data_IF_580234167081
#
_entry.id   IF_580234167081
#
_cell.length_a   1.000
_cell.length_b   1.000
_cell.length_c   1.000
_cell.angle_alpha   90.00
_cell.angle_beta   90.00
_cell.angle_gamma   90.00
#
_symmetry.space_group_name_H-M   'P 1'
#
loop_
_entity.id
_entity.type
_entity.pdbx_description
1 polymer ?
2 non-polymer ?
3 non-polymer ?
4 non-polymer ?
5 water ?
#
# COMPACT_ATOMS: atom_id res chain seq x y z
N UNK A 4 25.00 -13.61 -16.03
CA UNK A 4 24.61 -14.57 -15.00
C UNK A 4 23.31 -14.14 -14.32
N UNK A 5 22.55 -13.29 -14.97
CA UNK A 5 21.39 -12.68 -14.35
C UNK A 5 20.20 -13.64 -14.36
N UNK A 6 19.23 -13.36 -13.48
CA UNK A 6 18.09 -14.26 -13.33
C UNK A 6 17.03 -14.04 -14.41
N UNK A 7 16.87 -12.81 -14.91
CA UNK A 7 15.93 -12.54 -15.99
C UNK A 7 16.57 -12.81 -17.34
N UNK A 8 15.86 -13.53 -18.21
CA UNK A 8 16.43 -13.78 -19.53
C UNK A 8 16.34 -12.54 -20.42
N UNK A 9 15.46 -11.60 -20.10
CA UNK A 9 15.42 -10.30 -20.76
C UNK A 9 14.70 -9.33 -19.85
N UNK A 10 15.01 -8.05 -20.00
CA UNK A 10 14.51 -7.01 -19.09
C UNK A 10 13.18 -6.47 -19.60
N UNK A 11 12.16 -7.32 -19.51
CA UNK A 11 10.83 -7.01 -20.02
C UNK A 11 9.80 -7.71 -19.14
N UNK A 12 8.52 -7.33 -19.31
CA UNK A 12 7.46 -8.03 -18.59
C UNK A 12 7.47 -9.51 -18.93
N UNK A 13 7.74 -9.86 -20.21
CA UNK A 13 7.80 -11.26 -20.58
C UNK A 13 8.92 -12.00 -19.88
N UNK A 14 10.08 -11.35 -19.72
CA UNK A 14 11.16 -11.95 -18.97
C UNK A 14 10.79 -12.18 -17.52
N UNK A 15 10.07 -11.23 -16.92
CA UNK A 15 9.66 -11.39 -15.52
C UNK A 15 8.68 -12.53 -15.39
N UNK A 16 7.73 -12.64 -16.32
CA UNK A 16 6.76 -13.72 -16.25
C UNK A 16 7.43 -15.08 -16.39
N UNK A 17 8.38 -15.22 -17.32
CA UNK A 17 9.10 -16.48 -17.43
C UNK A 17 9.86 -16.79 -16.15
N UNK A 18 10.46 -15.77 -15.53
CA UNK A 18 11.14 -16.00 -14.26
C UNK A 18 10.16 -16.46 -13.19
N UNK A 19 8.99 -15.83 -13.11
CA UNK A 19 8.01 -16.17 -12.08
C UNK A 19 7.54 -17.62 -12.19
N UNK A 20 7.48 -18.15 -13.40
CA UNK A 20 7.04 -19.53 -13.55
C UNK A 20 8.20 -20.50 -13.69
N UNK A 21 9.40 -20.07 -13.32
CA UNK A 21 10.53 -20.97 -13.16
C UNK A 21 10.67 -21.37 -11.69
N UNK A 22 11.46 -22.41 -11.44
CA UNK A 22 11.69 -22.86 -10.08
C UNK A 22 12.49 -21.87 -9.25
N UNK A 23 13.11 -20.87 -9.88
CA UNK A 23 13.92 -19.92 -9.15
C UNK A 23 13.11 -18.89 -8.40
N UNK A 24 11.83 -18.73 -8.72
CA UNK A 24 11.01 -17.66 -8.15
C UNK A 24 9.93 -18.29 -7.30
N UNK A 25 10.12 -18.24 -5.98
CA UNK A 25 9.15 -18.80 -5.06
C UNK A 25 8.53 -17.77 -4.15
N UNK A 26 9.20 -16.66 -3.90
CA UNK A 26 8.78 -15.71 -2.87
C UNK A 26 8.79 -14.29 -3.41
N UNK A 27 7.60 -13.70 -3.51
CA UNK A 27 7.42 -12.36 -4.07
C UNK A 27 7.10 -11.39 -2.94
N UNK A 28 7.79 -10.25 -2.90
CA UNK A 28 7.40 -9.13 -2.04
C UNK A 28 6.81 -8.05 -2.92
N UNK A 29 5.60 -7.61 -2.58
CA UNK A 29 4.99 -6.47 -3.23
C UNK A 29 5.22 -5.22 -2.39
N UNK A 30 5.60 -4.13 -3.04
CA UNK A 30 5.64 -2.81 -2.43
C UNK A 30 4.64 -1.96 -3.18
N UNK A 31 3.60 -1.49 -2.50
CA UNK A 31 2.52 -0.79 -3.20
C UNK A 31 2.20 0.54 -2.53
N UNK A 32 1.78 1.50 -3.35
CA UNK A 32 1.42 2.82 -2.88
C UNK A 32 0.12 3.34 -3.44
N UNK A 33 -0.06 4.66 -3.37
CA UNK A 33 -1.37 5.23 -3.69
C UNK A 33 -1.81 4.96 -5.11
N UNK A 34 -0.86 4.71 -6.02
CA UNK A 34 -1.20 4.46 -7.41
C UNK A 34 -1.99 3.20 -7.64
N UNK A 35 -2.05 2.28 -6.67
CA UNK A 35 -2.86 1.09 -6.88
C UNK A 35 -4.29 1.29 -6.41
N UNK A 36 -4.62 2.43 -5.81
CA UNK A 36 -5.98 2.65 -5.34
C UNK A 36 -6.67 3.81 -6.02
N UNK A 37 -5.98 4.55 -6.89
CA UNK A 37 -6.64 5.65 -7.56
C UNK A 37 -7.75 5.14 -8.48
N UNK A 38 -7.57 3.97 -9.10
CA UNK A 38 -8.65 3.48 -9.94
C UNK A 38 -9.81 2.93 -9.13
N UNK A 39 -9.64 2.77 -7.82
CA UNK A 39 -10.75 2.50 -6.92
C UNK A 39 -11.45 3.77 -6.47
N UNK A 40 -11.04 4.92 -6.97
CA UNK A 40 -11.66 6.18 -6.58
C UNK A 40 -11.11 6.78 -5.31
N UNK A 41 -9.95 6.34 -4.85
CA UNK A 41 -9.33 6.86 -3.64
C UNK A 41 -8.14 7.72 -4.07
N UNK A 42 -8.22 9.04 -3.96
CA UNK A 42 -7.15 9.88 -4.50
C UNK A 42 -5.89 9.79 -3.66
N UNK A 43 -4.76 10.02 -4.32
CA UNK A 43 -3.46 10.16 -3.67
C UNK A 43 -3.37 11.57 -3.11
N UNK A 44 -3.46 11.72 -1.80
CA UNK A 44 -3.46 13.09 -1.30
C UNK A 44 -2.11 13.78 -1.48
N UNK A 45 -1.09 13.08 -1.97
CA UNK A 45 0.18 13.69 -2.32
C UNK A 45 0.25 14.15 -3.78
N UNK A 46 -0.62 13.62 -4.63
CA UNK A 46 -0.73 14.11 -5.99
C UNK A 46 -1.41 15.48 -5.97
N UNK A 47 -0.79 16.51 -6.56
CA UNK A 47 -1.32 17.87 -6.37
C UNK A 47 -2.73 18.07 -6.92
N UNK A 48 -3.08 17.38 -8.01
CA UNK A 48 -4.42 17.55 -8.57
C UNK A 48 -5.50 17.04 -7.64
N UNK A 49 -5.14 16.19 -6.68
CA UNK A 49 -6.06 15.66 -5.68
C UNK A 49 -5.47 15.87 -4.28
N UNK A 50 -4.81 17.02 -4.08
CA UNK A 50 -4.22 17.33 -2.79
C UNK A 50 -5.09 18.22 -1.94
N UNK A 55 -10.21 23.38 3.26
CA UNK A 55 -9.03 23.16 4.08
C UNK A 55 -8.83 24.32 5.04
N UNK A 56 -9.07 25.55 4.55
CA UNK A 56 -9.12 26.70 5.44
C UNK A 56 -10.39 26.68 6.30
N UNK A 57 -11.39 25.89 5.89
CA UNK A 57 -12.54 25.66 6.75
C UNK A 57 -12.11 25.19 8.14
N UNK A 58 -11.08 24.36 8.20
CA UNK A 58 -10.41 24.07 9.46
C UNK A 58 -9.37 25.16 9.70
N UNK A 59 -9.57 25.90 10.79
CA UNK A 59 -8.79 27.09 11.07
C UNK A 59 -7.56 26.69 11.88
N UNK A 60 -6.67 26.00 11.18
CA UNK A 60 -5.46 25.39 11.74
C UNK A 60 -4.42 26.45 12.03
N UNK A 61 -3.63 26.27 13.10
CA UNK A 61 -2.51 27.21 13.33
C UNK A 61 -1.51 27.21 12.21
N UNK A 62 -1.33 26.07 11.56
CA UNK A 62 -0.53 25.92 10.36
C UNK A 62 -1.09 24.72 9.59
N UNK A 63 -0.93 24.68 8.27
CA UNK A 63 -1.64 23.65 7.49
C UNK A 63 -1.27 22.23 7.86
N UNK A 64 0.00 21.96 8.18
CA UNK A 64 0.42 20.59 8.47
C UNK A 64 -0.12 20.07 9.80
N UNK A 65 -0.66 20.94 10.65
CA UNK A 65 -1.06 20.52 11.99
C UNK A 65 -2.11 19.43 11.96
N UNK A 66 -2.99 19.43 10.94
CA UNK A 66 -4.05 18.44 10.88
C UNK A 66 -3.51 17.04 10.70
N UNK A 67 -2.24 16.90 10.32
CA UNK A 67 -1.62 15.59 10.17
C UNK A 67 -0.67 15.25 11.32
N UNK A 68 -0.52 16.14 12.30
CA UNK A 68 0.46 15.98 13.37
C UNK A 68 -0.20 15.46 14.63
N UNK A 69 0.52 14.61 15.36
CA UNK A 69 -0.09 13.86 16.46
C UNK A 69 -0.32 14.74 17.69
N UNK A 70 0.58 15.68 18.01
CA UNK A 70 0.34 16.51 19.18
C UNK A 70 -0.87 17.42 18.98
N UNK A 71 -1.00 17.98 17.77
CA UNK A 71 -2.18 18.79 17.46
C UNK A 71 -3.44 17.96 17.54
N UNK A 72 -3.41 16.76 16.94
CA UNK A 72 -4.56 15.86 17.04
C UNK A 72 -4.96 15.67 18.49
N UNK A 73 -4.00 15.34 19.35
CA UNK A 73 -4.35 15.02 20.73
C UNK A 73 -4.89 16.22 21.47
N UNK A 74 -4.55 17.44 21.05
CA UNK A 74 -5.14 18.63 21.65
C UNK A 74 -6.41 19.10 20.95
N UNK A 75 -6.45 19.01 19.61
CA UNK A 75 -7.58 19.51 18.81
C UNK A 75 -7.93 18.49 17.74
N UNK A 76 -8.65 17.43 18.12
CA UNK A 76 -8.94 16.36 17.14
C UNK A 76 -10.06 16.67 16.15
N UNK A 77 -10.90 17.67 16.40
CA UNK A 77 -12.06 17.88 15.54
C UNK A 77 -11.71 18.17 14.08
N UNK A 78 -10.70 18.98 13.75
CA UNK A 78 -10.36 19.16 12.32
C UNK A 78 -10.04 17.85 11.63
N UNK A 79 -9.21 17.01 12.25
CA UNK A 79 -8.91 15.72 11.63
C UNK A 79 -10.17 14.92 11.33
N UNK A 80 -11.10 14.85 12.28
CA UNK A 80 -12.25 13.99 12.07
C UNK A 80 -13.24 14.58 11.07
N UNK A 81 -13.30 15.90 10.97
CA UNK A 81 -14.08 16.52 9.90
C UNK A 81 -13.47 16.24 8.53
N UNK A 82 -12.14 16.31 8.45
CA UNK A 82 -11.46 15.99 7.20
C UNK A 82 -11.65 14.52 6.83
N UNK A 83 -11.60 13.65 7.84
CA UNK A 83 -11.83 12.23 7.61
C UNK A 83 -13.23 11.99 7.07
N UNK A 84 -14.22 12.70 7.59
CA UNK A 84 -15.56 12.55 7.01
C UNK A 84 -15.58 13.04 5.55
N UNK A 85 -14.90 14.17 5.28
CA UNK A 85 -14.89 14.71 3.93
C UNK A 85 -14.24 13.75 2.94
N UNK A 86 -13.20 13.05 3.39
CA UNK A 86 -12.40 12.19 2.52
C UNK A 86 -12.85 10.74 2.51
N UNK A 87 -13.85 10.38 3.30
CA UNK A 87 -14.23 8.97 3.49
C UNK A 87 -14.74 8.41 2.17
N UNK A 88 -14.12 7.36 1.63
CA UNK A 88 -14.54 6.86 0.30
C UNK A 88 -15.99 6.43 0.30
N UNK A 89 -16.63 6.61 -0.85
CA UNK A 89 -18.03 6.20 -0.97
C UNK A 89 -18.22 4.71 -1.11
N UNK A 90 -17.17 3.99 -1.50
CA UNK A 90 -17.22 2.55 -1.64
C UNK A 90 -15.79 2.04 -1.52
N UNK A 91 -15.67 0.77 -1.15
CA UNK A 91 -14.36 0.13 -0.97
C UNK A 91 -14.29 -1.09 -1.89
N UNK A 92 -13.94 -0.83 -3.14
CA UNK A 92 -13.83 -1.88 -4.14
C UNK A 92 -12.37 -2.00 -4.55
N UNK A 93 -11.63 -3.01 -4.08
CA UNK A 93 -10.23 -3.15 -4.47
C UNK A 93 -10.06 -3.29 -5.97
N UNK A 94 -8.87 -2.94 -6.43
CA UNK A 94 -8.60 -2.90 -7.86
C UNK A 94 -8.10 -4.25 -8.36
N UNK A 95 -7.96 -4.34 -9.68
CA UNK A 95 -7.30 -5.50 -10.29
C UNK A 95 -5.95 -5.75 -9.62
N UNK A 96 -5.20 -4.70 -9.30
CA UNK A 96 -3.91 -4.84 -8.67
C UNK A 96 -4.03 -5.53 -7.30
N UNK A 97 -5.00 -5.09 -6.50
CA UNK A 97 -5.23 -5.73 -5.20
C UNK A 97 -5.54 -7.22 -5.36
N UNK A 98 -6.42 -7.55 -6.31
CA UNK A 98 -6.80 -8.96 -6.46
C UNK A 98 -5.69 -9.79 -7.11
N UNK A 99 -4.81 -9.15 -7.88
CA UNK A 99 -3.63 -9.85 -8.36
C UNK A 99 -2.76 -10.28 -7.19
N UNK A 100 -2.64 -9.41 -6.17
CA UNK A 100 -1.90 -9.84 -4.97
C UNK A 100 -2.61 -10.96 -4.24
N UNK A 101 -3.93 -10.93 -4.21
CA UNK A 101 -4.67 -12.07 -3.64
C UNK A 101 -4.37 -13.37 -4.41
N UNK A 102 -4.27 -13.30 -5.75
CA UNK A 102 -3.90 -14.50 -6.51
C UNK A 102 -2.49 -14.95 -6.16
N UNK A 103 -1.55 -14.01 -6.02
CA UNK A 103 -0.21 -14.39 -5.56
C UNK A 103 -0.29 -15.16 -4.25
N UNK A 104 -1.10 -14.67 -3.31
CA UNK A 104 -1.30 -15.38 -2.05
C UNK A 104 -1.88 -16.77 -2.27
N UNK A 105 -2.91 -16.87 -3.12
CA UNK A 105 -3.57 -18.15 -3.36
C UNK A 105 -2.61 -19.17 -3.92
N UNK A 106 -1.65 -18.71 -4.71
CA UNK A 106 -0.71 -19.58 -5.40
C UNK A 106 0.56 -19.79 -4.59
N UNK A 107 0.59 -19.35 -3.33
CA UNK A 107 1.71 -19.62 -2.46
C UNK A 107 2.95 -18.81 -2.76
N UNK A 108 2.82 -17.75 -3.56
CA UNK A 108 3.94 -16.94 -4.00
C UNK A 108 4.15 -15.68 -3.17
N UNK A 109 3.17 -15.26 -2.38
CA UNK A 109 3.23 -13.96 -1.74
C UNK A 109 3.95 -14.10 -0.40
N UNK A 110 5.18 -13.57 -0.32
CA UNK A 110 5.87 -13.48 0.96
C UNK A 110 5.31 -12.34 1.80
N UNK A 111 5.14 -11.16 1.21
CA UNK A 111 4.61 -10.05 1.98
C UNK A 111 4.19 -8.95 1.03
N UNK A 112 3.16 -8.21 1.43
CA UNK A 112 2.78 -6.96 0.78
C UNK A 112 3.07 -5.83 1.76
N UNK A 113 4.03 -4.96 1.40
CA UNK A 113 4.25 -3.72 2.12
C UNK A 113 3.45 -2.63 1.42
N UNK A 114 2.58 -1.95 2.16
CA UNK A 114 1.73 -0.92 1.56
C UNK A 114 1.93 0.41 2.25
N UNK A 115 1.90 1.48 1.45
CA UNK A 115 1.82 2.84 1.94
C UNK A 115 0.40 3.29 2.21
N UNK A 116 -0.60 2.46 1.89
CA UNK A 116 -1.97 2.94 1.87
C UNK A 116 -2.69 2.66 3.18
N UNK A 117 -3.68 3.50 3.47
CA UNK A 117 -4.42 3.42 4.71
C UNK A 117 -5.88 3.03 4.47
N UNK A 118 -6.24 2.70 3.22
CA UNK A 118 -7.62 2.55 2.79
C UNK A 118 -8.24 1.19 3.08
N UNK A 119 -7.48 0.23 3.59
CA UNK A 119 -7.88 -1.15 3.92
C UNK A 119 -8.18 -2.01 2.70
N UNK A 120 -7.93 -1.53 1.48
CA UNK A 120 -8.34 -2.32 0.31
C UNK A 120 -7.58 -3.63 0.20
N UNK A 121 -6.34 -3.70 0.71
CA UNK A 121 -5.62 -4.96 0.70
C UNK A 121 -6.35 -6.02 1.52
N UNK A 122 -6.95 -5.62 2.62
CA UNK A 122 -7.65 -6.58 3.48
C UNK A 122 -8.99 -6.97 2.88
N UNK A 123 -9.69 -6.01 2.27
CA UNK A 123 -10.94 -6.33 1.61
C UNK A 123 -10.70 -7.33 0.49
N UNK A 124 -9.58 -7.18 -0.23
CA UNK A 124 -9.24 -8.09 -1.33
C UNK A 124 -8.79 -9.46 -0.84
N UNK A 125 -8.60 -9.63 0.47
CA UNK A 125 -8.34 -10.95 1.01
C UNK A 125 -6.92 -11.21 1.43
N UNK A 126 -6.10 -10.17 1.57
CA UNK A 126 -4.81 -10.33 2.22
C UNK A 126 -5.01 -10.29 3.72
N UNK A 127 -4.34 -11.18 4.42
CA UNK A 127 -4.54 -11.27 5.86
C UNK A 127 -3.47 -10.45 6.59
N UNK A 128 -3.69 -10.26 7.89
CA UNK A 128 -2.76 -9.50 8.70
C UNK A 128 -1.33 -10.02 8.52
N UNK A 129 -1.15 -11.34 8.54
CA UNK A 129 0.19 -11.91 8.41
C UNK A 129 0.84 -11.55 7.09
N UNK A 130 0.05 -11.33 6.03
CA UNK A 130 0.55 -11.01 4.69
C UNK A 130 0.97 -9.56 4.53
N UNK A 131 0.60 -8.70 5.47
CA UNK A 131 0.61 -7.26 5.26
C UNK A 131 1.57 -6.56 6.20
N UNK A 132 2.27 -5.57 5.68
CA UNK A 132 2.96 -4.58 6.49
C UNK A 132 2.38 -3.25 6.04
N UNK A 133 1.51 -2.68 6.87
CA UNK A 133 0.90 -1.38 6.60
C UNK A 133 1.86 -0.35 7.14
N UNK A 134 2.77 0.10 6.27
CA UNK A 134 3.90 0.90 6.71
C UNK A 134 3.48 2.26 7.24
N UNK A 135 2.36 2.79 6.74
CA UNK A 135 1.85 4.06 7.21
C UNK A 135 0.62 3.89 8.08
N UNK A 136 0.41 2.68 8.59
CA UNK A 136 -0.76 2.39 9.40
C UNK A 136 -2.01 2.18 8.55
N UNK A 137 -3.15 2.20 9.23
CA UNK A 137 -4.40 1.88 8.58
C UNK A 137 -5.59 2.39 9.39
N UNK A 138 -6.68 2.67 8.66
CA UNK A 138 -7.98 2.91 9.27
C UNK A 138 -8.66 1.64 9.76
N UNK A 139 -8.12 0.45 9.47
CA UNK A 139 -8.83 -0.78 9.76
C UNK A 139 -9.14 -0.93 11.25
N UNK A 140 -8.23 -0.50 12.11
CA UNK A 140 -8.45 -0.48 13.54
C UNK A 140 -8.07 0.87 14.10
N UNK A 141 -8.61 1.17 15.28
CA UNK A 141 -8.33 2.41 16.00
C UNK A 141 -8.04 2.04 17.45
N UNK A 142 -7.36 2.95 18.16
CA UNK A 142 -7.05 2.69 19.57
C UNK A 142 -7.27 3.93 20.41
N UNK A 143 -7.85 3.72 21.58
CA UNK A 143 -7.70 4.68 22.69
C UNK A 143 -6.26 5.13 22.82
N UNK A 144 -6.06 6.45 22.93
CA UNK A 144 -4.70 6.98 22.98
C UNK A 144 -4.08 6.97 24.37
N UNK A 145 -4.84 6.61 25.40
CA UNK A 145 -4.29 6.55 26.75
C UNK A 145 -3.43 5.31 26.92
N UNK A 146 -2.18 5.50 27.35
CA UNK A 146 -1.23 4.39 27.42
C UNK A 146 -1.68 3.31 28.39
N UNK A 147 -2.42 3.68 29.44
CA UNK A 147 -2.88 2.69 30.40
C UNK A 147 -4.14 1.95 29.94
N UNK A 148 -4.68 2.28 28.77
CA UNK A 148 -5.92 1.67 28.31
C UNK A 148 -5.73 1.02 26.93
N UNK A 149 -5.63 1.81 25.87
CA UNK A 149 -5.33 1.30 24.52
C UNK A 149 -6.41 0.35 24.00
N UNK A 150 -7.64 0.54 24.46
CA UNK A 150 -8.79 -0.21 23.96
C UNK A 150 -8.85 -0.09 22.44
N UNK A 151 -9.00 -1.23 21.76
CA UNK A 151 -9.07 -1.29 20.31
C UNK A 151 -10.51 -1.19 19.84
N UNK A 152 -10.75 -0.43 18.76
CA UNK A 152 -12.06 -0.27 18.16
C UNK A 152 -12.03 -0.59 16.67
N UNK A 153 -13.04 -1.26 16.16
CA UNK A 153 -13.08 -1.61 14.74
C UNK A 153 -13.50 -0.43 13.87
N UNK A 154 -13.25 -0.57 12.57
CA UNK A 154 -13.59 0.51 11.65
C UNK A 154 -15.08 0.80 11.64
N UNK A 155 -15.93 -0.20 11.84
CA UNK A 155 -17.38 0.08 11.86
C UNK A 155 -17.71 1.12 12.92
N UNK A 156 -17.10 0.98 14.11
CA UNK A 156 -17.33 1.90 15.22
C UNK A 156 -16.80 3.30 14.89
N UNK A 157 -15.57 3.37 14.37
CA UNK A 157 -14.96 4.63 13.98
C UNK A 157 -15.74 5.32 12.87
N UNK A 158 -16.22 4.55 11.87
CA UNK A 158 -17.01 5.13 10.79
C UNK A 158 -18.28 5.75 11.34
N UNK A 159 -18.98 5.05 12.26
CA UNK A 159 -20.17 5.63 12.86
C UNK A 159 -19.85 6.95 13.56
N UNK A 160 -18.74 6.99 14.32
CA UNK A 160 -18.37 8.23 14.98
C UNK A 160 -18.06 9.34 13.98
N UNK A 161 -17.35 9.00 12.90
CA UNK A 161 -16.94 9.99 11.90
C UNK A 161 -18.17 10.57 11.19
N UNK A 162 -19.11 9.72 10.81
CA UNK A 162 -20.25 10.20 10.04
C UNK A 162 -21.28 10.88 10.92
N UNK A 163 -21.39 10.48 12.18
CA UNK A 163 -22.28 11.19 13.09
C UNK A 163 -21.67 12.48 13.63
N UNK A 164 -20.42 12.78 13.28
CA UNK A 164 -19.73 13.99 13.71
C UNK A 164 -19.64 14.05 15.24
N UNK A 165 -19.45 12.88 15.84
CA UNK A 165 -19.18 12.76 17.28
C UNK A 165 -17.71 12.38 17.42
N UNK A 166 -16.95 13.23 18.12
CA UNK A 166 -15.53 12.96 18.30
C UNK A 166 -15.37 11.63 19.05
N UNK A 167 -14.68 10.64 18.48
CA UNK A 167 -14.64 9.32 19.11
C UNK A 167 -13.87 9.34 20.43
N UNK A 168 -14.56 8.90 21.48
CA UNK A 168 -14.01 8.79 22.83
C UNK A 168 -14.11 7.35 23.30
N UNK A 169 -13.08 6.92 24.03
CA UNK A 169 -13.03 5.55 24.53
C UNK A 169 -14.16 5.30 25.51
N UNK A 170 -14.85 4.18 25.35
CA UNK A 170 -15.95 3.86 26.25
C UNK A 170 -15.46 3.49 27.64
N UNK A 171 -14.20 3.07 27.78
CA UNK A 171 -13.68 2.69 29.09
C UNK A 171 -13.17 3.89 29.87
N UNK A 172 -12.44 4.81 29.22
CA UNK A 172 -11.75 5.87 29.93
C UNK A 172 -12.01 7.27 29.39
N UNK A 173 -12.77 7.41 28.29
CA UNK A 173 -13.13 8.67 27.66
C UNK A 173 -11.96 9.45 27.08
N UNK A 174 -10.79 8.84 26.92
CA UNK A 174 -9.75 9.43 26.11
C UNK A 174 -10.14 9.40 24.63
N UNK A 175 -9.40 10.16 23.81
CA UNK A 175 -9.59 10.12 22.37
C UNK A 175 -9.29 8.74 21.83
N UNK A 176 -10.01 8.36 20.77
CA UNK A 176 -9.71 7.18 19.99
C UNK A 176 -9.21 7.63 18.63
N UNK A 177 -8.04 7.14 18.23
CA UNK A 177 -7.36 7.56 17.01
C UNK A 177 -7.25 6.39 16.03
N UNK A 178 -7.58 6.60 14.76
CA UNK A 178 -7.31 5.56 13.75
C UNK A 178 -5.84 5.19 13.75
N UNK A 179 -5.54 3.91 13.45
CA UNK A 179 -4.16 3.42 13.55
C UNK A 179 -3.29 3.87 12.38
N UNK A 180 -3.50 5.08 11.87
CA UNK A 180 -2.65 5.62 10.83
C UNK A 180 -1.51 6.38 11.51
N UNK A 181 -0.39 6.50 10.81
CA UNK A 181 0.81 7.11 11.38
C UNK A 181 0.74 8.62 11.11
N UNK A 182 0.40 9.38 12.15
CA UNK A 182 0.46 10.83 12.04
C UNK A 182 1.90 11.30 12.00
N UNK A 183 2.10 12.53 11.50
CA UNK A 183 3.42 13.14 11.63
C UNK A 183 3.75 13.31 13.11
N UNK A 184 4.96 12.90 13.49
CA UNK A 184 5.35 12.85 14.87
C UNK A 184 5.29 11.47 15.50
N UNK A 185 4.63 10.52 14.85
CA UNK A 185 4.62 9.14 15.29
C UNK A 185 5.65 8.33 14.53
N UNK A 186 6.21 7.32 15.19
CA UNK A 186 7.13 6.45 14.49
C UNK A 186 6.36 5.43 13.66
N UNK A 187 7.04 4.90 12.64
CA UNK A 187 6.46 3.80 11.88
C UNK A 187 6.26 2.61 12.81
N UNK A 188 5.30 1.74 12.50
CA UNK A 188 5.10 0.53 13.32
C UNK A 188 6.39 -0.29 13.39
N UNK A 189 6.66 -0.85 14.57
CA UNK A 189 7.82 -1.72 14.74
C UNK A 189 7.77 -2.92 13.80
N UNK A 190 6.56 -3.36 13.46
CA UNK A 190 6.38 -4.45 12.52
C UNK A 190 7.09 -4.17 11.20
N UNK A 191 7.10 -2.92 10.77
CA UNK A 191 7.77 -2.58 9.51
C UNK A 191 9.23 -3.01 9.55
N UNK A 192 9.95 -2.63 10.61
CA UNK A 192 11.38 -2.91 10.66
C UNK A 192 11.66 -4.38 10.91
N UNK A 193 10.88 -5.00 11.80
CA UNK A 193 11.05 -6.43 12.07
C UNK A 193 10.86 -7.26 10.80
N UNK A 194 9.75 -7.02 10.11
CA UNK A 194 9.47 -7.77 8.89
C UNK A 194 10.50 -7.48 7.82
N UNK A 195 10.91 -6.22 7.64
CA UNK A 195 11.91 -5.91 6.63
C UNK A 195 13.18 -6.73 6.84
N UNK A 196 13.65 -6.76 8.09
CA UNK A 196 14.89 -7.48 8.41
C UNK A 196 14.78 -8.96 8.09
N UNK A 197 13.58 -9.55 8.21
CA UNK A 197 13.50 -10.97 7.86
C UNK A 197 13.16 -11.23 6.39
N UNK A 198 12.23 -10.47 5.84
CA UNK A 198 11.69 -10.76 4.53
C UNK A 198 12.72 -10.57 3.44
N UNK A 199 13.61 -9.57 3.59
CA UNK A 199 14.45 -9.32 2.42
C UNK A 199 15.63 -10.28 2.33
N UNK A 200 15.77 -11.18 3.30
CA UNK A 200 16.67 -12.32 3.19
C UNK A 200 16.10 -13.41 2.31
N UNK A 201 14.80 -13.38 2.04
CA UNK A 201 14.06 -14.51 1.50
C UNK A 201 13.44 -14.22 0.15
N UNK A 202 13.55 -13.00 -0.37
CA UNK A 202 12.76 -12.59 -1.52
C UNK A 202 13.42 -13.04 -2.82
N UNK A 203 12.59 -13.47 -3.79
CA UNK A 203 13.02 -13.79 -5.14
C UNK A 203 12.63 -12.75 -6.18
N UNK A 204 11.61 -11.95 -5.90
CA UNK A 204 11.10 -10.98 -6.85
C UNK A 204 10.52 -9.84 -6.05
N UNK A 205 10.87 -8.61 -6.41
CA UNK A 205 10.24 -7.43 -5.85
C UNK A 205 9.29 -6.86 -6.90
N UNK A 206 8.01 -6.78 -6.56
CA UNK A 206 7.00 -6.18 -7.43
C UNK A 206 6.59 -4.85 -6.83
N UNK A 207 6.98 -3.76 -7.48
CA UNK A 207 6.75 -2.40 -6.99
C UNK A 207 5.65 -1.81 -7.84
N UNK A 208 4.51 -1.48 -7.23
CA UNK A 208 3.35 -1.03 -8.00
C UNK A 208 2.75 0.23 -7.39
N UNK A 209 2.54 1.23 -8.23
CA UNK A 209 1.78 2.40 -7.78
C UNK A 209 2.44 3.23 -6.71
N UNK A 210 3.77 3.33 -6.73
CA UNK A 210 4.46 4.20 -5.80
C UNK A 210 5.59 4.92 -6.52
N UNK A 211 5.78 6.20 -6.20
CA UNK A 211 6.88 7.00 -6.72
C UNK A 211 8.19 6.77 -5.99
N UNK A 212 8.19 5.97 -4.93
CA UNK A 212 9.39 5.70 -4.15
C UNK A 212 10.06 7.00 -3.70
N UNK A 213 9.25 7.95 -3.26
CA UNK A 213 9.79 9.22 -2.78
C UNK A 213 9.65 9.41 -1.28
N UNK A 214 8.67 8.78 -0.66
CA UNK A 214 8.44 8.90 0.78
C UNK A 214 9.29 7.86 1.49
N UNK A 215 10.02 8.30 2.56
CA UNK A 215 10.93 7.46 3.31
C UNK A 215 10.32 7.11 4.67
N UNK A 216 10.72 5.98 5.26
CA UNK A 216 11.71 5.00 4.78
C UNK A 216 11.16 3.99 3.76
N UNK A 217 9.90 4.08 3.35
CA UNK A 217 9.34 3.07 2.46
C UNK A 217 10.17 2.90 1.20
N UNK A 218 10.61 4.01 0.58
CA UNK A 218 11.33 3.92 -0.68
C UNK A 218 12.63 3.11 -0.54
N UNK A 219 13.39 3.37 0.52
CA UNK A 219 14.65 2.68 0.73
C UNK A 219 14.50 1.16 0.80
N UNK A 220 13.27 0.66 0.87
CA UNK A 220 13.06 -0.78 0.81
C UNK A 220 13.70 -1.39 -0.42
N UNK A 221 13.74 -0.67 -1.56
CA UNK A 221 14.25 -1.36 -2.75
C UNK A 221 15.73 -1.68 -2.61
N UNK A 222 16.45 -0.89 -1.81
CA UNK A 222 17.87 -1.16 -1.60
C UNK A 222 18.13 -2.33 -0.65
N UNK A 223 17.08 -2.87 -0.04
CA UNK A 223 17.24 -3.98 0.89
C UNK A 223 17.21 -5.32 0.19
N UNK A 224 16.84 -5.35 -1.08
CA UNK A 224 16.79 -6.60 -1.82
C UNK A 224 18.21 -7.12 -2.07
N UNK A 225 18.37 -8.43 -2.09
CA UNK A 225 19.63 -9.02 -2.54
C UNK A 225 19.99 -8.51 -3.92
N UNK A 226 21.30 -8.50 -4.21
CA UNK A 226 21.77 -7.95 -5.49
C UNK A 226 21.17 -8.69 -6.69
N UNK A 227 20.82 -9.96 -6.56
CA UNK A 227 20.33 -10.71 -7.71
C UNK A 227 18.83 -10.58 -7.92
N UNK A 228 18.08 -10.07 -6.94
CA UNK A 228 16.61 -10.13 -6.98
C UNK A 228 16.04 -9.22 -8.05
N UNK A 229 15.33 -9.74 -9.06
CA UNK A 229 14.71 -8.83 -10.04
C UNK A 229 13.68 -7.92 -9.38
N UNK A 230 13.57 -6.71 -9.92
CA UNK A 230 12.69 -5.69 -9.39
C UNK A 230 11.87 -5.16 -10.56
N UNK A 231 10.56 -5.42 -10.52
CA UNK A 231 9.65 -4.97 -11.56
C UNK A 231 8.82 -3.80 -11.05
N UNK A 232 8.91 -2.66 -11.74
CA UNK A 232 8.10 -1.49 -11.44
C UNK A 232 6.93 -1.43 -12.40
N UNK A 233 5.71 -1.43 -11.86
CA UNK A 233 4.50 -1.17 -12.64
C UNK A 233 3.96 0.15 -12.12
N UNK A 234 4.06 1.19 -12.93
CA UNK A 234 3.79 2.54 -12.44
C UNK A 234 3.60 3.47 -13.63
N UNK A 235 2.88 4.56 -13.40
CA UNK A 235 2.66 5.52 -14.48
C UNK A 235 3.95 6.19 -14.92
N UNK A 236 4.86 6.46 -13.98
CA UNK A 236 6.14 7.09 -14.27
C UNK A 236 7.28 6.22 -13.77
N UNK A 237 8.43 6.31 -14.45
CA UNK A 237 9.63 5.68 -13.92
C UNK A 237 9.97 6.28 -12.57
N UNK A 238 10.38 5.42 -11.64
CA UNK A 238 10.65 5.84 -10.28
C UNK A 238 11.76 4.98 -9.71
N UNK A 239 12.37 5.47 -8.63
CA UNK A 239 13.37 4.69 -7.90
C UNK A 239 14.79 4.77 -8.42
N UNK A 240 15.06 5.54 -9.46
CA UNK A 240 16.42 5.75 -9.89
C UNK A 240 17.13 6.72 -8.96
N UNK A 241 18.45 6.64 -8.92
CA UNK A 241 19.21 7.59 -8.10
C UNK A 241 19.03 9.01 -8.63
N UNK A 242 18.89 9.95 -7.70
CA UNK A 242 18.77 11.36 -8.05
C UNK A 242 20.13 11.90 -8.46
N UNK A 243 20.24 12.56 -9.63
CA UNK A 243 21.57 13.00 -10.07
C UNK A 243 22.18 14.07 -9.18
N UNK A 244 21.36 14.74 -8.35
CA UNK A 244 21.87 15.74 -7.41
C UNK A 244 22.12 15.15 -6.03
N UNK A 245 21.15 14.42 -5.48
CA UNK A 245 21.29 13.88 -4.13
C UNK A 245 22.05 12.56 -4.10
N UNK A 246 22.09 11.84 -5.21
CA UNK A 246 22.84 10.59 -5.28
C UNK A 246 24.32 10.80 -5.49
N UNK A 253 21.49 1.75 -3.95
CA UNK A 253 20.93 0.64 -4.70
C UNK A 253 19.71 1.02 -5.52
N UNK A 254 19.77 2.18 -6.17
CA UNK A 254 18.66 2.65 -6.99
C UNK A 254 18.40 1.77 -8.19
N UNK A 255 17.23 1.99 -8.80
CA UNK A 255 16.87 1.26 -10.01
C UNK A 255 17.81 1.61 -11.16
N UNK A 256 18.25 0.59 -11.91
CA UNK A 256 18.93 0.80 -13.18
C UNK A 256 18.14 0.03 -14.22
N UNK A 257 17.29 0.75 -14.97
CA UNK A 257 16.46 0.14 -16.00
C UNK A 257 17.12 0.13 -17.37
N UNK A 258 17.98 1.11 -17.65
CA UNK A 258 18.26 1.48 -19.02
C UNK A 258 19.73 1.53 -19.41
N UNK A 259 20.65 1.51 -18.46
CA UNK A 259 22.06 1.60 -18.82
C UNK A 259 22.56 0.27 -19.39
N UNK A 260 23.76 0.30 -19.94
CA UNK A 260 24.36 -0.93 -20.44
C UNK A 260 24.67 -1.91 -19.32
N UNK A 261 24.68 -1.45 -18.07
CA UNK A 261 24.92 -2.29 -16.91
C UNK A 261 23.64 -2.80 -16.26
N UNK A 262 22.47 -2.40 -16.76
CA UNK A 262 21.22 -2.89 -16.22
C UNK A 262 21.15 -4.41 -16.35
N UNK A 263 20.62 -5.07 -15.34
CA UNK A 263 20.62 -6.53 -15.36
C UNK A 263 19.40 -7.14 -14.68
N UNK A 264 18.60 -6.36 -13.94
CA UNK A 264 17.55 -6.98 -13.12
C UNK A 264 16.31 -6.12 -12.91
N UNK A 265 16.34 -4.85 -13.32
CA UNK A 265 15.23 -3.94 -13.06
C UNK A 265 14.45 -3.70 -14.33
N UNK A 266 13.13 -3.80 -14.24
CA UNK A 266 12.24 -3.67 -15.40
C UNK A 266 11.18 -2.64 -15.06
N UNK A 267 10.94 -1.70 -15.98
CA UNK A 267 9.88 -0.71 -15.82
C UNK A 267 8.79 -0.95 -16.85
N UNK A 268 7.57 -1.17 -16.37
CA UNK A 268 6.39 -1.23 -17.22
C UNK A 268 5.59 0.03 -16.90
N UNK A 269 5.50 0.94 -17.87
CA UNK A 269 4.97 2.29 -17.62
C UNK A 269 3.56 2.39 -18.19
N UNK A 270 2.60 2.55 -17.29
CA UNK A 270 1.21 2.66 -17.67
C UNK A 270 0.37 2.58 -16.42
N UNK A 271 -0.93 2.37 -16.64
CA UNK A 271 -1.83 2.21 -15.50
C UNK A 271 -1.53 0.90 -14.77
N UNK A 272 -1.56 0.95 -13.43
CA UNK A 272 -1.20 -0.23 -12.64
C UNK A 272 -2.13 -1.41 -12.93
N UNK A 273 -3.45 -1.16 -13.03
CA UNK A 273 -4.36 -2.25 -13.35
C UNK A 273 -4.00 -2.89 -14.69
N UNK A 274 -3.65 -2.07 -15.69
CA UNK A 274 -3.33 -2.61 -17.01
C UNK A 274 -2.03 -3.42 -16.98
N UNK A 275 -1.04 -2.97 -16.20
CA UNK A 275 0.19 -3.74 -16.07
C UNK A 275 0.00 -5.06 -15.35
N UNK A 276 -0.77 -5.05 -14.25
CA UNK A 276 -1.05 -6.29 -13.54
C UNK A 276 -1.85 -7.23 -14.41
N UNK A 277 -2.80 -6.70 -15.18
CA UNK A 277 -3.55 -7.55 -16.10
C UNK A 277 -2.62 -8.17 -17.13
N UNK A 278 -1.68 -7.38 -17.66
CA UNK A 278 -0.77 -7.92 -18.66
C UNK A 278 0.10 -9.01 -18.06
N UNK A 279 0.58 -8.80 -16.84
CA UNK A 279 1.39 -9.82 -16.20
C UNK A 279 0.58 -11.09 -15.96
N UNK A 280 -0.63 -10.94 -15.40
CA UNK A 280 -1.47 -12.10 -15.17
C UNK A 280 -1.74 -12.84 -16.47
N UNK A 281 -1.97 -12.10 -17.55
CA UNK A 281 -2.25 -12.75 -18.84
C UNK A 281 -1.05 -13.57 -19.31
N UNK A 282 0.16 -13.00 -19.19
CA UNK A 282 1.35 -13.78 -19.56
C UNK A 282 1.46 -15.05 -18.73
N UNK A 283 1.10 -14.97 -17.44
CA UNK A 283 1.19 -16.10 -16.54
C UNK A 283 0.10 -17.14 -16.74
N UNK A 284 -0.89 -16.88 -17.59
CA UNK A 284 -1.99 -17.81 -17.73
C UNK A 284 -3.05 -17.64 -16.67
N UNK A 285 -3.04 -16.52 -15.96
CA UNK A 285 -3.94 -16.26 -14.85
C UNK A 285 -5.09 -15.33 -15.22
N UNK A 286 -5.22 -14.93 -16.49
CA UNK A 286 -6.20 -13.89 -16.81
C UNK A 286 -7.61 -14.33 -16.44
N UNK A 287 -8.01 -15.54 -16.81
CA UNK A 287 -9.36 -15.99 -16.49
C UNK A 287 -9.57 -16.03 -14.97
N UNK A 288 -8.58 -16.55 -14.24
CA UNK A 288 -8.69 -16.60 -12.78
C UNK A 288 -8.85 -15.22 -12.19
N UNK A 289 -8.09 -14.25 -12.70
CA UNK A 289 -8.14 -12.89 -12.16
C UNK A 289 -9.47 -12.22 -12.51
N UNK A 290 -9.92 -12.38 -13.76
CA UNK A 290 -11.21 -11.85 -14.17
C UNK A 290 -12.33 -12.41 -13.31
N UNK A 291 -12.36 -13.74 -13.15
CA UNK A 291 -13.42 -14.37 -12.35
C UNK A 291 -13.38 -13.86 -10.92
N UNK A 292 -12.18 -13.75 -10.35
CA UNK A 292 -12.06 -13.29 -8.96
C UNK A 292 -12.55 -11.85 -8.81
N UNK A 293 -12.06 -10.96 -9.67
CA UNK A 293 -12.47 -9.55 -9.59
C UNK A 293 -13.96 -9.38 -9.80
N UNK A 294 -14.51 -10.05 -10.82
CA UNK A 294 -15.94 -9.85 -11.09
C UNK A 294 -16.80 -10.40 -9.96
N UNK A 295 -16.39 -11.53 -9.37
CA UNK A 295 -17.13 -12.08 -8.24
C UNK A 295 -17.07 -11.14 -7.03
N UNK A 296 -15.87 -10.69 -6.68
CA UNK A 296 -15.74 -9.86 -5.49
C UNK A 296 -16.41 -8.51 -5.68
N UNK A 297 -16.28 -7.92 -6.87
CA UNK A 297 -16.96 -6.67 -7.16
C UNK A 297 -18.47 -6.84 -7.10
N UNK A 298 -19.00 -7.95 -7.63
CA UNK A 298 -20.43 -8.17 -7.54
C UNK A 298 -20.86 -8.28 -6.10
N UNK A 299 -20.07 -8.98 -5.29
CA UNK A 299 -20.39 -9.12 -3.87
C UNK A 299 -20.43 -7.77 -3.17
N UNK A 300 -19.41 -6.93 -3.42
CA UNK A 300 -19.36 -5.62 -2.79
C UNK A 300 -20.52 -4.75 -3.27
N UNK A 301 -20.82 -4.80 -4.57
CA UNK A 301 -21.92 -4.00 -5.11
C UNK A 301 -23.26 -4.43 -4.54
N UNK A 302 -23.38 -5.68 -4.12
CA UNK A 302 -24.61 -6.25 -3.60
C UNK A 302 -24.73 -6.17 -2.08
N UNK A 303 -23.82 -5.47 -1.42
CA UNK A 303 -23.93 -5.37 0.03
C UNK A 303 -25.23 -4.67 0.40
N UNK A 304 -25.99 -5.29 1.30
CA UNK A 304 -27.28 -4.76 1.73
C UNK A 304 -27.31 -4.64 3.25
X LIG B 1 -9.40 4.07 26.90
X LIG C 1 -6.24 11.82 6.20
X LIG C 1 -3.53 12.18 8.67
X LIG C 1 -1.90 10.44 8.54
X LIG C 1 -5.17 12.63 6.80
X LIG C 1 -7.41 11.44 6.81
X LIG C 1 -11.39 8.59 6.15
X LIG C 1 -8.90 8.29 2.03
X LIG C 1 -11.29 3.59 5.60
X LIG C 1 -8.06 9.35 2.72
X LIG C 1 -10.96 7.34 5.45
X LIG C 1 -8.48 9.68 3.99
X LIG C 1 -11.37 6.09 5.88
X LIG C 1 -7.78 10.45 4.89
X LIG C 1 -4.03 11.85 7.42
X LIG C 1 -2.48 11.49 9.23
X LIG C 1 -2.38 10.10 7.28
X LIG C 1 -0.80 8.30 7.19
X LIG C 1 0.49 8.71 6.56
X LIG C 1 1.60 9.28 7.12
X LIG C 1 -3.45 10.79 6.73
X LIG C 1 -9.71 6.35 3.84
X LIG C 1 -10.89 4.97 5.21
X LIG C 1 -10.11 7.48 4.41
X LIG C 1 -8.28 10.67 6.08
X LIG C 1 2.47 9.45 6.12
X LIG C 1 1.94 9.01 4.97
X LIG C 1 0.73 8.56 5.24
X LIG C 1 -10.04 5.09 4.17
X LIG C 1 -7.13 9.89 2.16
X LIG C 1 -1.85 9.05 6.58
X LIG C 1 -6.22 11.16 4.60
X LIG C 1 -8.64 6.54 2.46
X LIG D 1 -4.00 5.39 1.25
X LIG D 1 -3.66 6.76 1.13
X LIG D 1 -4.91 7.60 0.95
X LIG D 1 -2.61 7.00 0.03
X LIG D 1 -1.45 6.20 0.20
X LIG D 1 -2.28 8.48 -0.15
#
# INVERSE_FOLDING_TARGET
GHMERLLDELTLEGVARYMQSERCRRVICLVGAGISTSAGIPDFRSPSTGLYDNLEKYHLPYPEAIFEISYFKKHPEPFFALAKELYPGQFKPTICHYFMRLLKDKGLLLRCYTQNIDTLERIAGLEQEDLVEAHGTFYTSHCVSASCRHEYPLSWMKEKIFSEVTPKCEDCQSLVKPDIVFFGESLPARFFSCMQSDFLKVDLLLVMGTSLQVQPFASLISKAPLSTPRLLINKEKAGQSDPFLGMIMGLGGGMDFDSKKAYRDVAWLGECDQGCLALAELLGWKKELEDLVRREHASIDAQS
ZN ZN
A1JK1 C17 C20 C22 C18 C16 C11 C3 C8 C2 C10 N13 C9 C14 C19 C21 C23 C25 C26 C27 C31 C5 C7 N12 N15 N28 N29 N30 N6 O1 O24 S32 S4
BU3 O6 C3 C4 C2 O5 C1
#
